data_IF_406050135924
#
_entry.id   IF_406050135924
#
_cell.length_a   1.000
_cell.length_b   1.000
_cell.length_c   1.000
_cell.angle_alpha   90.00
_cell.angle_beta   90.00
_cell.angle_gamma   90.00
#
_symmetry.space_group_name_H-M   'P 1'
#
loop_
_entity.id
_entity.type
_entity.pdbx_description
1 polymer ?
#
# COMPACT_ATOMS: atom_id res chain seq x y z
N UNK A 1 -8.92 0.04 -15.71
CA UNK A 1 -7.44 0.28 -14.92
C UNK A 1 -7.54 -0.55 -14.26
N UNK A 2 -5.56 -0.90 -13.95
CA UNK A 2 -5.43 -1.89 -12.73
C UNK A 2 -5.37 -1.39 -11.72
N UNK A 3 -5.65 -2.00 -11.26
CA UNK A 3 -5.39 -1.84 -9.35
C UNK A 3 -4.74 -3.34 -8.45
N UNK A 4 -3.37 -3.35 -8.11
CA UNK A 4 -2.71 -4.15 -7.54
C UNK A 4 -2.45 -3.78 -5.76
N UNK A 5 -3.02 -4.37 -5.28
CA UNK A 5 -2.93 -4.39 -3.66
C UNK A 5 -1.23 -5.24 -3.10
N UNK A 6 -0.69 -5.12 -2.59
CA UNK A 6 0.67 -5.96 -2.15
C UNK A 6 0.32 -5.70 -0.47
N UNK A 7 0.49 -6.94 0.27
CA UNK A 7 0.92 -7.01 1.90
C UNK A 7 2.45 -6.56 1.47
N UNK A 8 3.09 -5.72 2.06
CA UNK A 8 4.57 -5.72 2.73
C UNK A 8 4.50 -6.20 3.99
N UNK A 9 5.86 -7.31 4.33
CA UNK A 9 5.91 -7.77 5.24
C UNK A 9 7.02 -6.53 5.92
N UNK A 10 6.47 -6.31 7.62
CA UNK A 10 7.66 -5.25 8.26
C UNK A 10 9.03 -5.33 8.44
N UNK A 11 9.46 -6.73 8.10
CA UNK A 11 11.11 -7.20 7.88
C UNK A 11 11.35 -6.82 6.42
N UNK A 12 10.68 -6.54 5.52
CA UNK A 12 10.88 -6.09 4.21
C UNK A 12 11.20 -4.27 4.28
N UNK A 13 10.06 -3.94 4.70
CA UNK A 13 10.15 -2.49 5.21
C UNK A 13 11.60 -1.62 6.19
N UNK A 14 11.57 -2.51 6.92
CA UNK A 14 12.76 -2.52 7.96
C UNK A 14 14.19 -2.57 6.96
N UNK A 15 14.55 -3.57 6.33
CA UNK A 15 15.57 -3.25 5.55
C UNK A 15 15.30 -2.59 3.90
N UNK A 16 14.50 -2.06 4.00
CA UNK A 16 14.25 -0.93 2.49
C UNK A 16 14.63 0.49 2.80
N UNK A 17 14.56 0.33 4.88
CA UNK A 17 14.86 1.49 5.54
C UNK A 17 16.10 1.67 6.33
N UNK A 18 16.73 0.37 6.12
CA UNK A 18 17.83 0.43 6.80
C UNK A 18 19.67 0.69 5.70
N UNK A 19 18.90 0.49 4.20
CA UNK A 19 19.83 0.64 3.02
C UNK A 19 21.38 1.22 3.63
N UNK A 20 22.07 -0.23 4.13
CA UNK A 20 23.58 0.00 4.16
C UNK A 20 24.10 -1.47 3.86
N UNK A 21 25.51 -1.71 3.73
CA UNK A 21 26.35 -2.63 3.21
C UNK A 21 26.17 -4.07 4.22
N UNK A 22 26.38 -3.12 6.34
CA UNK A 22 26.40 -3.76 7.70
C UNK A 22 25.24 -3.68 7.80
N UNK A 23 23.88 -4.49 7.45
CA UNK A 23 22.68 -3.84 8.43
C UNK A 23 23.01 -5.35 9.62
N UNK A 24 23.39 -4.46 11.16
CA UNK A 24 23.11 -5.35 12.04
C UNK A 24 22.05 -6.21 12.38
N UNK A 25 22.06 -7.63 12.14
CA UNK A 25 20.47 -8.11 12.73
C UNK A 25 19.77 -7.81 13.96
N UNK A 26 20.60 -6.65 15.20
CA UNK A 26 19.76 -6.34 16.09
C UNK A 26 19.36 -5.78 15.74
N UNK A 27 20.02 -4.54 15.03
CA UNK A 27 18.89 -3.22 14.48
C UNK A 27 17.93 -3.42 13.52
N UNK A 28 17.94 -4.70 12.66
CA UNK A 28 17.14 -5.16 11.80
C UNK A 28 15.12 -5.83 12.65
N UNK A 29 15.87 -6.05 13.53
CA UNK A 29 14.70 -6.88 14.61
C UNK A 29 14.28 -5.97 15.40
N UNK A 30 14.78 -5.35 15.52
CA UNK A 30 14.62 -4.04 16.72
C UNK A 30 13.44 -2.74 15.82
N UNK A 31 14.02 -2.63 14.15
CA UNK A 31 13.40 -2.03 13.28
C UNK A 31 11.75 -2.62 12.99
N UNK A 32 12.29 -3.93 12.83
CA UNK A 32 10.47 -4.81 12.26
C UNK A 32 9.92 -5.08 13.39
N UNK A 33 10.41 -4.97 14.82
CA UNK A 33 9.45 -5.19 15.73
C UNK A 33 8.25 -3.71 15.94
N UNK A 34 9.18 -2.45 15.60
CA UNK A 34 8.23 -0.93 16.05
C UNK A 34 7.36 -1.23 14.58
N UNK A 35 7.66 -1.78 13.45
CA UNK A 35 6.81 -1.90 12.09
C UNK A 35 5.52 -2.94 12.73
N UNK A 36 6.56 -3.93 12.78
CA UNK A 36 5.24 -4.89 12.99
C UNK A 36 3.64 -4.71 13.31
N UNK A 37 3.72 -3.00 14.42
CA UNK A 37 2.45 -2.55 15.32
C UNK A 37 1.71 -2.26 14.05
N UNK A 38 2.05 -2.17 12.70
CA UNK A 38 1.29 -1.36 11.57
C UNK A 38 1.27 -2.58 10.69
N UNK A 39 0.22 -3.11 9.99
CA UNK A 39 -0.41 -3.53 8.46
C UNK A 39 0.21 -2.56 7.89
N UNK A 40 1.31 -2.99 6.79
CA UNK A 40 1.38 -2.00 5.67
C UNK A 40 1.35 -2.70 4.12
N UNK A 41 0.56 -1.55 3.67
CA UNK A 41 0.14 -2.15 2.36
C UNK A 41 0.48 -1.49 0.97
N UNK A 42 0.71 -1.43 -0.05
CA UNK A 42 0.78 -0.84 -1.12
C UNK A 42 -0.28 -0.85 -2.50
N UNK A 43 -0.96 -0.29 -2.80
CA UNK A 43 -1.67 0.03 -3.63
C UNK A 43 -0.98 0.47 -4.86
N UNK A 44 -0.77 -0.16 -5.92
CA UNK A 44 -0.53 0.22 -7.51
C UNK A 44 -1.76 0.30 -8.40
N UNK A 45 -1.64 1.93 -9.20
CA UNK A 45 -2.77 1.71 -9.80
C UNK A 45 -1.78 1.70 -11.54
N UNK A 46 -2.45 1.12 -12.62
CA UNK A 46 -1.62 1.02 -13.89
C UNK A 46 -2.70 1.17 -15.01
N UNK A 47 -2.55 1.54 -15.72
CA UNK A 47 -3.29 1.81 -17.37
C UNK A 47 -3.03 0.31 -17.54
N UNK A 48 -3.56 -0.51 -18.52
CA UNK A 48 -3.40 -1.65 -19.44
C UNK A 48 -3.30 -1.22 -20.41
N UNK A 49 -2.86 0.11 -21.38
CA UNK A 49 -2.59 0.24 -22.19
C UNK A 49 -1.33 0.77 -21.98
N UNK A 50 0.05 0.50 -22.48
CA UNK A 50 1.09 1.43 -22.27
C UNK A 50 1.51 2.57 -23.18
N UNK A 51 2.22 3.07 -21.92
CA UNK A 51 2.58 4.53 -22.28
C UNK A 51 1.79 6.03 -22.06
N UNK A 52 0.18 5.29 -20.87
CA UNK A 52 -0.47 6.19 -20.51
C UNK A 52 -0.13 6.70 -19.09
N UNK A 53 0.25 8.11 -19.01
CA UNK A 53 0.37 8.57 -17.39
C UNK A 53 -1.32 7.76 -17.06
N UNK A 54 -0.99 7.58 -15.57
CA UNK A 54 -2.17 6.82 -14.68
C UNK A 54 -3.40 7.93 -14.66
N UNK A 55 -2.80 8.87 -13.92
CA UNK A 55 -3.49 10.18 -13.41
C UNK A 55 -4.38 10.75 -14.39
N UNK A 56 -3.58 10.46 -16.25
CA UNK A 56 -4.71 10.92 -17.32
C UNK A 56 -5.62 9.72 -17.58
N UNK A 57 -5.94 8.41 -17.06
CA UNK A 57 -6.39 7.43 -17.77
C UNK A 57 -8.20 7.96 -17.52
N UNK A 58 -8.90 7.63 -18.69
CA UNK A 58 -10.54 8.05 -19.06
C UNK A 58 -10.50 9.58 -19.54
N UNK A 59 -9.27 10.43 -19.43
CA UNK A 59 -9.61 12.17 -19.82
C UNK A 59 -8.14 12.36 -19.66
N UNK A 60 -8.19 13.37 -20.87
CA UNK A 60 -7.25 14.23 -21.43
C UNK A 60 -6.78 15.65 -20.27
N UNK A 61 -8.23 15.86 -19.82
CA UNK A 61 -8.29 17.16 -19.06
C UNK A 61 -7.06 17.07 -18.20
N UNK A 62 -6.39 18.24 -18.41
CA UNK A 62 -5.26 18.54 -17.22
C UNK A 62 -6.04 18.96 -15.93
N UNK A 63 -7.18 19.61 -15.62
CA UNK A 63 -7.69 19.82 -14.24
C UNK A 63 -7.77 18.30 -13.36
N UNK A 64 -8.66 17.41 -14.54
CA UNK A 64 -8.75 15.97 -14.17
C UNK A 64 -7.42 15.40 -13.27
N UNK A 65 -6.33 15.43 -14.17
CA UNK A 65 -4.72 15.12 -13.28
C UNK A 65 -4.09 15.46 -12.52
N UNK A 66 -4.28 17.16 -12.30
CA UNK A 66 -4.22 17.97 -11.28
C UNK A 66 -4.81 17.46 -9.67
N UNK A 67 -6.30 17.40 -9.85
CA UNK A 67 -7.38 16.93 -8.82
C UNK A 67 -7.08 15.46 -8.78
N UNK A 68 -6.58 14.87 -9.44
CA UNK A 68 -6.67 12.97 -9.21
C UNK A 68 -4.86 13.31 -8.15
N UNK A 69 -3.72 13.88 -8.31
CA UNK A 69 -2.77 14.02 -7.60
C UNK A 69 -3.03 14.23 -6.31
N UNK A 70 -3.70 15.69 -6.38
CA UNK A 70 -3.87 16.52 -5.11
C UNK A 70 -4.66 15.27 -4.12
N UNK A 71 -5.64 14.63 -4.92
CA UNK A 71 -6.64 13.86 -3.90
C UNK A 71 -5.71 12.60 -3.15
N UNK A 72 -4.63 11.81 -4.54
CA UNK A 72 -3.40 11.13 -4.04
C UNK A 72 -2.54 11.71 -3.19
N UNK A 73 -2.64 12.78 -2.64
CA UNK A 73 -1.68 13.22 -1.49
C UNK A 73 -2.30 13.72 -0.58
N UNK A 74 -3.57 14.24 -0.41
CA UNK A 74 -4.27 14.68 1.29
C UNK A 74 -5.36 13.73 1.20
N UNK A 75 -5.58 13.08 0.43
CA UNK A 75 -7.37 12.35 1.19
C UNK A 75 -7.34 10.79 0.95
N UNK A 76 -6.24 10.45 0.34
CA UNK A 76 -6.78 9.03 -0.31
C UNK A 76 -6.76 8.10 0.78
N UNK A 77 -6.03 8.71 1.92
CA UNK A 77 -6.86 7.57 3.00
C UNK A 77 -8.19 7.81 3.49
N UNK A 78 -9.21 8.44 3.40
CA UNK A 78 -10.60 8.02 3.64
C UNK A 78 -10.84 7.75 2.91
N UNK A 79 -10.73 7.16 1.44
CA UNK A 79 -10.99 6.43 0.74
C UNK A 79 -11.45 4.82 1.31
N UNK A 80 -10.32 4.69 2.15
CA UNK A 80 -9.48 3.17 2.44
C UNK A 80 -10.07 2.79 3.96
N UNK A 81 -10.27 1.41 3.97
CA UNK A 81 -10.99 0.73 5.17
C UNK A 81 -10.06 -0.54 4.73
N UNK A 82 -9.45 -1.03 6.04
CA UNK A 82 -8.89 -2.29 5.97
C UNK A 82 -9.76 -3.04 7.43
N UNK A 83 -10.32 -4.51 6.89
CA UNK A 83 -10.85 -5.46 7.48
C UNK A 83 -9.82 -6.35 8.14
N UNK A 84 -9.78 -6.29 9.21
CA UNK A 84 -8.95 -7.68 9.82
C UNK A 84 -9.40 -8.35 10.70
N UNK A 85 -10.07 -9.50 10.88
CA UNK A 85 -10.67 -10.38 11.16
C UNK A 85 -12.19 -10.05 11.34
N UNK A 86 -12.62 -9.04 13.05
CA UNK A 86 -13.76 -8.25 13.11
C UNK A 86 -13.71 -7.03 12.74
N UNK A 87 -12.26 -6.43 13.37
CA UNK A 87 -11.97 -5.01 13.11
C UNK A 87 -11.96 -4.13 12.20
N UNK A 88 -12.18 -2.75 12.06
CA UNK A 88 -12.29 -2.15 11.50
C UNK A 88 -11.61 -1.00 11.30
N UNK A 89 -10.23 -1.40 10.50
CA UNK A 89 -9.17 -0.40 10.42
C UNK A 89 -8.93 0.95 9.59
N UNK A 90 -9.58 2.65 10.39
CA UNK A 90 -9.00 3.53 9.22
C UNK A 90 -7.52 3.36 9.09
N UNK A 91 -7.05 4.20 7.10
CA UNK A 91 -5.85 4.36 7.62
C UNK A 91 -5.19 5.64 8.01
N UNK A 92 -4.36 5.19 8.69
CA UNK A 92 -3.60 6.05 9.45
C UNK A 92 -2.31 6.85 8.85
N UNK A 93 -2.12 6.64 7.28
CA UNK A 93 -1.07 6.98 7.01
C UNK A 93 -0.95 6.55 5.25
N UNK A 94 -0.99 7.66 4.36
CA UNK A 94 -0.57 7.38 3.03
C UNK A 94 0.47 8.01 2.63
N UNK A 95 0.99 7.29 2.04
CA UNK A 95 2.01 8.19 1.07
C UNK A 95 2.35 7.76 -0.79
N UNK A 96 1.71 8.96 -1.25
CA UNK A 96 2.06 8.64 -2.52
C UNK A 96 3.31 9.20 -3.43
N UNK A 97 3.71 8.08 -4.06
CA UNK A 97 5.09 8.01 -4.90
C UNK A 97 5.46 8.74 -5.74
N UNK A 98 5.90 9.80 -6.21
CA UNK A 98 5.92 10.78 -7.74
C UNK A 98 7.05 9.52 -8.38
N UNK A 99 6.50 9.48 -9.62
CA UNK A 99 7.02 8.98 -10.43
C UNK A 99 7.62 9.88 -11.81
N UNK A 100 6.93 11.06 -11.61
CA UNK A 100 7.28 12.32 -12.46
C UNK A 100 6.98 11.54 -14.31
N UNK A 101 6.27 10.63 -14.22
CA UNK A 101 6.31 10.37 -15.34
C UNK A 101 7.28 9.56 -15.99
N UNK A 102 8.16 8.86 -15.57
CA UNK A 102 8.92 8.18 -16.07
C UNK A 102 8.55 6.47 -15.72
N UNK A 103 7.53 6.18 -15.12
CA UNK A 103 6.76 5.16 -15.36
C UNK A 103 5.24 5.43 -15.35
N UNK A 104 4.18 4.42 -15.80
CA UNK A 104 2.94 4.83 -16.31
C UNK A 104 1.96 3.95 -14.94
N UNK A 105 3.12 4.16 -13.84
CA UNK A 105 2.14 3.58 -12.71
C UNK A 105 1.92 3.92 -11.63
N UNK A 106 1.07 4.53 -10.78
CA UNK A 106 1.51 5.43 -9.38
C UNK A 106 1.19 4.25 -8.27
N UNK A 107 2.30 4.27 -7.66
CA UNK A 107 2.59 3.61 -6.16
C UNK A 107 2.01 4.37 -4.99
N UNK A 108 1.27 4.03 -3.75
CA UNK A 108 0.57 4.32 -2.35
C UNK A 108 0.93 3.34 -1.44
N UNK A 109 1.71 3.70 -0.70
CA UNK A 109 1.97 3.32 0.44
C UNK A 109 1.12 3.48 1.48
N UNK A 110 0.70 2.68 2.42
CA UNK A 110 -0.49 2.65 3.03
C UNK A 110 -0.29 1.99 4.76
N UNK A 111 -0.61 2.91 5.58
CA UNK A 111 0.02 2.29 6.72
C UNK A 111 -1.98 1.84 8.01
N UNK A 112 -2.11 0.70 7.94
CA UNK A 112 -3.42 0.75 9.26
C UNK A 112 -2.49 0.06 10.54
N UNK A 113 -2.99 0.69 11.79
CA UNK A 113 -2.82 0.09 12.71
C UNK A 113 -3.30 -1.18 13.21
N UNK A 114 -2.56 -1.93 13.61
CA UNK A 114 -3.20 -3.13 14.06
C UNK A 114 -3.63 -3.48 15.91
N UNK A 115 -4.47 -4.04 15.81
CA UNK A 115 -5.45 -3.97 17.53
C UNK A 115 -4.57 -5.02 18.11
N UNK A 116 -3.76 -6.04 17.56
CA UNK A 116 -3.21 -7.40 18.14
C UNK A 116 -1.98 -7.37 17.03
N UNK A 117 -0.94 -7.37 18.24
CA UNK A 117 0.59 -7.89 17.73
C UNK A 117 0.70 -9.49 17.14
N UNK A 118 1.06 -9.64 16.23
CA UNK A 118 1.61 -11.11 16.23
C UNK A 118 0.27 -11.87 15.47
N UNK A 119 -0.99 -11.52 15.54
CA UNK A 119 -1.91 -11.95 15.08
C UNK A 119 -2.04 -12.19 13.38
N UNK A 120 -2.22 -13.18 12.61
CA UNK A 120 -2.30 -13.01 10.91
C UNK A 120 -4.04 -13.20 10.65
N UNK A 121 -4.50 -12.80 10.69
CA UNK A 121 -5.77 -12.96 10.17
C UNK A 121 -6.26 -12.71 8.37
N UNK A 122 -6.92 -13.08 7.80
CA UNK A 122 -7.79 -12.82 6.77
C UNK A 122 -7.89 -10.87 6.39
N UNK A 123 -7.27 -10.27 5.83
CA UNK A 123 -7.44 -8.95 5.30
C UNK A 123 -8.19 -8.82 4.75
N UNK A 124 -9.22 -7.95 4.42
CA UNK A 124 -9.94 -6.94 3.59
C UNK A 124 -9.47 -6.33 3.11
N UNK A 125 -9.03 -5.28 2.21
CA UNK A 125 -9.13 -3.67 1.93
C UNK A 125 -9.98 -3.32 0.89
N UNK A 126 -10.98 -2.45 1.21
CA UNK A 126 -11.98 -1.90 0.85
C UNK A 126 -11.82 -0.12 0.50
N UNK A 127 -11.79 -0.37 -0.63
CA UNK A 127 -11.55 1.10 -1.68
C UNK A 127 -12.61 1.54 -2.01
N UNK A 128 -12.79 2.62 -1.72
CA UNK A 128 -13.93 4.01 -2.27
C UNK A 128 -13.78 4.44 -3.38
N UNK A 129 -13.62 4.58 -4.83
CA UNK A 129 -12.85 5.13 -5.45
C UNK A 129 -13.40 6.20 -6.01
N UNK A 130 -12.68 7.49 -6.19
CA UNK A 130 -12.79 8.33 -5.96
C UNK A 130 -11.98 9.08 -7.37
N UNK A 131 -10.82 8.21 -7.91
CA UNK A 131 -10.38 8.63 -8.58
C UNK A 131 -10.62 8.37 -10.32
N UNK A 132 -11.32 7.37 -9.99
CA UNK A 132 -11.39 6.62 -11.70
C UNK A 132 -13.08 5.77 -11.28
N UNK A 133 -13.78 6.11 -10.08
CA UNK A 133 -15.27 6.34 -10.49
C UNK A 133 -15.84 4.43 -10.72
N UNK A 134 -14.82 3.61 -10.36
CA UNK A 134 -15.09 2.43 -10.81
C UNK A 134 -15.90 1.66 -9.63
N UNK A 135 -16.20 2.74 -8.50
CA UNK A 135 -17.06 2.31 -6.78
C UNK A 135 -16.61 1.63 -6.30
N UNK A 136 -16.91 0.90 -5.07
CA UNK A 136 -15.90 0.04 -4.14
C UNK A 136 -15.56 -1.43 -4.61
N UNK A 137 -14.55 -1.13 -4.65
CA UNK A 137 -13.33 -2.44 -4.56
C UNK A 137 -12.68 -3.09 -3.09
N UNK A 138 -12.84 -5.09 -3.49
CA UNK A 138 -12.74 -5.76 -2.71
C UNK A 138 -11.54 -6.13 -2.97
N UNK A 139 -10.37 -6.29 -1.95
CA UNK A 139 -9.43 -6.47 -2.10
C UNK A 139 -8.44 -7.90 -0.72
N UNK A 140 -9.28 -8.86 -0.85
CA UNK A 140 -8.67 -10.04 -0.14
C UNK A 140 -7.53 -10.79 0.16
N UNK A 141 -6.54 -10.59 0.90
CA UNK A 141 -5.22 -11.16 1.24
C UNK A 141 -5.59 -12.33 2.02
N UNK A 142 -4.88 -13.52 2.20
CA UNK A 142 -4.81 -14.51 2.41
C UNK A 142 -3.99 -14.72 3.80
N UNK A 143 -4.13 -14.77 4.76
CA UNK A 143 -3.47 -14.75 5.82
C UNK A 143 -2.16 -16.38 6.28
N UNK A 144 -2.67 -17.31 4.82
CA UNK A 144 -1.82 -17.99 4.73
C UNK A 144 -0.58 -17.48 3.80
N UNK A 145 -0.63 -16.64 3.16
CA UNK A 145 -0.07 -16.02 2.06
C UNK A 145 0.73 -14.82 3.06
N UNK A 146 0.29 -14.17 3.79
CA UNK A 146 0.88 -13.22 4.62
C UNK A 146 2.17 -13.93 5.21
N UNK A 147 1.85 -15.18 5.96
CA UNK A 147 2.70 -15.75 7.05
C UNK A 147 3.73 -16.43 6.39
N UNK A 148 3.57 -17.05 4.91
CA UNK A 148 4.64 -17.38 3.99
C UNK A 148 5.81 -16.08 3.93
N UNK A 149 5.50 -14.95 3.44
CA UNK A 149 6.21 -13.35 2.98
C UNK A 149 6.55 -13.26 3.84
N UNK A 150 6.31 -13.42 5.46
CA UNK A 150 6.64 -13.07 6.88
C UNK A 150 8.32 -13.77 6.91
N UNK A 151 8.22 -14.79 6.58
CA UNK A 151 9.36 -16.15 6.62
C UNK A 151 10.25 -15.95 5.81
N UNK A 152 10.60 -14.56 5.27
CA UNK A 152 11.94 -13.97 4.25
C UNK A 152 13.09 -14.17 5.68
N UNK A 153 14.33 -15.34 4.70
CA UNK A 153 15.10 -15.79 5.11
C UNK A 153 16.59 -15.10 4.50
N UNK A 154 17.26 -13.83 5.22
CA UNK A 154 18.55 -13.54 4.71
C UNK A 154 19.18 -14.58 4.90
N UNK A 155 19.98 -14.75 3.75
CA UNK A 155 21.23 -15.94 3.98
C UNK A 155 22.60 -14.71 4.18
#
# INVERSE_FOLDING_TARGET
MKIIVTYVPAKAIAIMELMGEDIDERQLEQRANELESYHHLRVRFSPEQKGIDFLKFGSNDPQISHQRLQHLNSFFNTDLTLIDGKDTLPCVLHHFERTYKLTGYGDVSLLFEKQHKGTVSNLQLIYNDQLFQLGELRFNIDSEKIHQLSKLTIN
#
